data_IF_364417891185
#
_entry.id   IF_364417891185
#
_cell.length_a   1.000
_cell.length_b   1.000
_cell.length_c   1.000
_cell.angle_alpha   90.00
_cell.angle_beta   90.00
_cell.angle_gamma   90.00
#
_symmetry.space_group_name_H-M   'P 1'
#
loop_
_entity.id
_entity.type
_entity.pdbx_description
1 polymer ?
#
# COMPACT_ATOMS: atom_id res chain seq x y z
N UNK A 1 -15.38 -5.63 -7.26
CA UNK A 1 -15.45 -6.59 -6.17
C UNK A 1 -17.04 -6.63 -5.60
N UNK A 2 -17.53 -7.59 -5.72
CA UNK A 2 -19.31 -7.17 -5.04
C UNK A 2 -19.04 -7.19 -3.33
N UNK A 3 -19.31 -7.03 -2.28
CA UNK A 3 -19.38 -7.20 -1.31
C UNK A 3 -21.19 -7.31 -0.63
N UNK A 4 -20.74 -8.19 0.78
CA UNK A 4 -22.24 -7.83 1.93
C UNK A 4 -22.02 -7.46 2.96
N UNK A 5 -22.89 -6.07 3.38
CA UNK A 5 -22.50 -5.28 4.09
C UNK A 5 -24.00 -5.95 5.08
N UNK A 6 -23.03 -6.57 6.57
CA UNK A 6 -24.44 -6.86 7.34
C UNK A 6 -24.29 -6.67 8.85
N UNK A 7 -25.27 -6.17 8.84
CA UNK A 7 -25.73 -5.27 9.96
C UNK A 7 -25.93 -5.95 11.09
N UNK A 8 -24.93 -5.95 12.25
CA UNK A 8 -25.50 -6.83 14.06
C UNK A 8 -25.76 -5.99 14.99
N UNK A 9 -27.21 -6.54 15.31
CA UNK A 9 -27.63 -5.61 16.66
C UNK A 9 -27.20 -6.39 17.67
N UNK A 10 -26.65 -5.96 18.79
CA UNK A 10 -25.89 -7.04 19.97
C UNK A 10 -26.53 -6.40 21.12
N UNK A 11 -27.55 -7.32 22.01
CA UNK A 11 -27.81 -7.20 23.06
C UNK A 11 -28.05 -7.97 24.15
N UNK A 12 -27.93 -7.37 25.00
CA UNK A 12 -27.15 -5.94 25.58
C UNK A 12 -25.78 -5.26 24.58
N UNK A 13 -26.10 -4.51 24.24
CA UNK A 13 -24.32 -4.09 23.84
C UNK A 13 -23.56 -3.32 24.94
N UNK A 14 -22.29 -4.21 24.27
CA UNK A 14 -20.68 -4.01 25.59
C UNK A 14 -19.85 -4.05 24.22
N UNK A 15 -18.75 -3.43 25.15
CA UNK A 15 -17.67 -3.08 23.86
C UNK A 15 -16.44 -4.72 23.70
N UNK A 16 -16.82 -5.39 24.91
CA UNK A 16 -16.68 -6.88 24.83
C UNK A 16 -17.13 -7.60 23.83
N UNK A 17 -18.39 -7.51 24.08
CA UNK A 17 -19.33 -8.37 22.95
C UNK A 17 -19.18 -8.04 21.75
N UNK A 18 -18.98 -7.00 21.36
CA UNK A 18 -18.75 -6.56 19.87
C UNK A 18 -17.38 -6.78 19.10
N UNK A 19 -16.35 -6.59 20.42
CA UNK A 19 -14.88 -7.14 19.79
C UNK A 19 -14.79 -8.75 19.47
N UNK A 20 -15.67 -9.30 20.56
CA UNK A 20 -15.55 -10.57 20.01
C UNK A 20 -16.22 -11.20 19.34
N UNK A 21 -17.76 -10.39 18.76
CA UNK A 21 -18.27 -10.96 17.19
C UNK A 21 -17.47 -10.61 16.47
N UNK A 22 -16.84 -9.40 16.40
CA UNK A 22 -15.84 -9.22 15.28
C UNK A 22 -14.70 -10.15 15.00
N UNK A 23 -14.42 -10.48 15.85
CA UNK A 23 -12.86 -11.97 15.91
C UNK A 23 -13.63 -12.83 15.61
N UNK A 24 -14.95 -13.37 16.03
CA UNK A 24 -15.52 -14.46 15.10
C UNK A 24 -16.37 -14.62 13.97
N UNK A 25 -16.64 -13.66 13.67
CA UNK A 25 -17.03 -13.29 12.66
C UNK A 25 -15.83 -13.12 10.81
N UNK A 26 -14.70 -12.72 11.85
CA UNK A 26 -13.67 -12.99 10.93
C UNK A 26 -13.42 -14.20 10.29
N UNK A 27 -14.15 -15.78 11.05
CA UNK A 27 -13.68 -16.80 10.71
C UNK A 27 -14.97 -17.20 9.30
N UNK A 28 -15.49 -16.31 9.39
CA UNK A 28 -17.02 -16.36 8.01
C UNK A 28 -16.69 -15.20 6.91
N UNK A 29 -15.47 -15.00 7.37
CA UNK A 29 -14.88 -13.85 5.53
C UNK A 29 -15.26 -12.89 5.82
N UNK A 30 -15.49 -12.40 6.91
CA UNK A 30 -15.44 -10.81 7.31
C UNK A 30 -13.75 -10.22 7.41
N UNK A 31 -13.78 -9.14 6.51
CA UNK A 31 -12.52 -8.43 6.54
C UNK A 31 -13.08 -6.97 7.40
N UNK A 32 -13.40 -6.25 7.70
CA UNK A 32 -13.66 -5.10 8.41
C UNK A 32 -15.12 -5.05 9.09
N UNK A 33 -15.13 -4.23 10.09
CA UNK A 33 -16.08 -3.61 11.10
C UNK A 33 -16.03 -1.96 11.42
N UNK A 34 -17.53 -1.59 11.32
CA UNK A 34 -18.01 -0.35 12.00
C UNK A 34 -18.69 -0.48 13.15
N UNK A 35 -18.08 0.60 14.40
CA UNK A 35 -19.40 0.58 15.33
C UNK A 35 -20.45 1.15 15.00
N UNK A 36 -21.99 0.77 15.22
CA UNK A 36 -23.06 1.64 15.41
C UNK A 36 -23.56 1.53 16.75
N UNK A 37 -24.68 2.47 16.84
CA UNK A 37 -25.05 2.48 18.32
C UNK A 37 -25.94 1.57 18.84
N UNK A 38 -26.24 0.28 17.64
CA UNK A 38 -26.75 -1.36 18.36
C UNK A 38 -26.18 -2.03 17.99
N UNK A 39 -24.66 -1.85 17.46
CA UNK A 39 -23.63 -3.20 17.67
C UNK A 39 -22.78 -2.91 16.64
N UNK A 40 -22.60 -3.73 15.56
CA UNK A 40 -21.75 -3.92 14.41
C UNK A 40 -22.09 -3.49 12.75
N UNK A 41 -21.28 -2.84 12.23
CA UNK A 41 -21.78 -3.19 10.63
C UNK A 41 -20.65 -3.94 10.06
N UNK A 42 -20.40 -4.79 9.37
CA UNK A 42 -19.01 -5.74 8.72
C UNK A 42 -19.19 -5.72 7.20
N UNK A 43 -18.63 -5.66 6.86
CA UNK A 43 -17.79 -6.24 5.20
C UNK A 43 -17.78 -7.44 5.02
N UNK A 44 -18.02 -8.09 3.74
CA UNK A 44 -17.45 -9.13 3.26
C UNK A 44 -17.61 -9.41 1.92
N UNK A 45 -16.51 -9.70 1.42
CA UNK A 45 -16.73 -10.24 -0.31
C UNK A 45 -17.44 -11.20 -0.37
N UNK A 46 -18.57 -11.40 -1.08
CA UNK A 46 -19.38 -11.71 -1.36
C UNK A 46 -19.01 -13.70 -1.69
N UNK A 47 -18.20 -13.98 -2.42
CA UNK A 47 -17.10 -14.95 -2.95
C UNK A 47 -16.81 -15.74 -1.80
N UNK A 48 -16.42 -15.52 -0.95
CA UNK A 48 -15.78 -15.50 0.69
C UNK A 48 -16.96 -15.30 1.88
N UNK A 49 -18.11 -15.05 2.04
CA UNK A 49 -18.74 -14.82 2.70
C UNK A 49 -19.19 -16.52 3.08
N UNK A 50 -19.35 -16.99 4.52
CA UNK A 50 -20.26 -18.20 4.93
C UNK A 50 -21.03 -18.29 5.73
N UNK A 51 -22.18 -17.63 5.54
CA UNK A 51 -23.66 -17.53 6.39
C UNK A 51 -23.42 -18.61 7.07
N UNK A 52 -23.30 -20.15 7.25
CA UNK A 52 -23.19 -21.22 7.58
C UNK A 52 -22.14 -21.31 9.11
N UNK A 53 -20.94 -20.72 8.61
CA UNK A 53 -20.07 -20.17 9.43
C UNK A 53 -20.37 -19.10 10.86
N UNK A 54 -21.35 -17.98 9.71
CA UNK A 54 -21.68 -17.05 10.85
C UNK A 54 -22.49 -17.75 11.51
N UNK A 55 -23.62 -18.39 11.64
CA UNK A 55 -24.81 -18.82 12.43
C UNK A 55 -23.95 -19.72 13.07
N UNK A 56 -23.21 -20.22 12.92
CA UNK A 56 -22.00 -21.35 14.16
C UNK A 56 -21.51 -20.32 15.05
N UNK A 57 -21.02 -19.52 14.80
CA UNK A 57 -20.38 -18.11 15.61
C UNK A 57 -21.47 -17.75 16.18
N UNK A 58 -22.77 -17.25 15.67
CA UNK A 58 -23.48 -16.92 16.78
C UNK A 58 -24.07 -17.24 17.79
N UNK A 59 -24.76 -18.76 17.42
CA UNK A 59 -25.22 -19.98 18.31
C UNK A 59 -24.65 -20.42 18.89
N UNK A 60 -23.21 -20.51 19.01
CA UNK A 60 -21.91 -20.63 20.09
C UNK A 60 -21.39 -19.04 20.84
N UNK A 61 -22.24 -18.31 20.73
CA UNK A 61 -21.72 -17.37 21.17
C UNK A 61 -21.32 -17.53 22.81
N UNK A 62 -20.50 -16.90 23.35
CA UNK A 62 -19.91 -17.21 24.86
C UNK A 62 -20.28 -16.39 25.63
N UNK A 63 -20.76 -15.40 25.34
CA UNK A 63 -21.84 -14.64 26.60
C UNK A 63 -23.43 -14.84 26.79
N UNK A 64 -23.35 -15.33 28.39
CA UNK A 64 -24.90 -15.60 28.64
C UNK A 64 -25.47 -14.85 28.48
N UNK A 65 -26.64 -14.53 27.69
CA UNK A 65 -27.75 -13.58 28.21
C UNK A 65 -27.32 -12.18 27.26
N UNK A 66 -26.78 -12.76 25.97
CA UNK A 66 -26.35 -11.82 24.84
C UNK A 66 -26.97 -12.46 23.96
N UNK A 67 -28.03 -11.47 23.15
CA UNK A 67 -28.55 -11.89 21.41
C UNK A 67 -28.12 -11.55 20.97
N UNK A 68 -27.77 -12.07 19.36
CA UNK A 68 -27.00 -10.87 18.37
C UNK A 68 -28.33 -11.49 16.95
N UNK A 69 -28.50 -10.59 16.82
CA UNK A 69 -29.28 -10.68 15.73
C UNK A 69 -28.75 -9.74 14.20
N UNK A 70 -28.66 -10.40 13.05
CA UNK A 70 -28.16 -9.59 11.80
C UNK A 70 -28.80 -9.48 10.71
N UNK A 71 -28.96 -8.79 10.03
CA UNK A 71 -29.56 -8.71 8.62
C UNK A 71 -28.17 -8.22 7.16
N UNK A 72 -28.46 -9.42 6.80
CA UNK A 72 -27.64 -9.36 5.10
C UNK A 72 -27.60 -8.36 4.12
N UNK A 73 -27.49 -7.68 3.34
CA UNK A 73 -28.35 -6.75 2.60
C UNK A 73 -26.64 -6.81 1.12
N UNK A 74 -26.72 -7.01 0.02
CA UNK A 74 -25.72 -6.33 -0.93
C UNK A 74 -25.55 -5.28 -0.36
N UNK A 75 -23.80 -5.09 -0.29
CA UNK A 75 -23.31 -3.30 -0.10
C UNK A 75 -23.98 -3.09 -1.28
N UNK A 76 -24.32 -1.59 -0.67
CA UNK A 76 -24.70 -0.46 -1.89
C UNK A 76 -23.21 -0.67 -2.67
N UNK A 77 -23.43 -0.27 -3.69
CA UNK A 77 -22.63 0.05 -4.91
C UNK A 77 -22.10 1.65 -4.69
N UNK A 78 -21.96 1.93 -3.31
CA UNK A 78 -21.34 3.41 -2.75
C UNK A 78 -19.81 3.22 -3.17
N UNK A 79 -19.82 3.66 -5.03
CA UNK A 79 -17.98 3.69 -4.84
C UNK A 79 -17.28 5.11 -3.80
N UNK A 80 -17.10 4.15 -2.59
CA UNK A 80 -16.55 4.90 -1.56
C UNK A 80 -15.51 6.40 -2.30
N UNK A 81 -14.80 5.35 -3.17
CA UNK A 81 -13.20 5.83 -3.92
C UNK A 81 -14.12 6.84 -4.77
N UNK A 82 -15.38 6.78 -5.38
CA UNK A 82 -15.91 7.83 -6.11
C UNK A 82 -15.80 9.43 -5.70
N UNK A 83 -15.78 9.13 -4.42
CA UNK A 83 -16.26 10.46 -3.87
C UNK A 83 -14.84 11.32 -3.50
N UNK A 84 -13.95 9.83 -2.77
CA UNK A 84 -12.42 10.66 -2.36
C UNK A 84 -11.58 11.00 -3.78
N UNK A 85 -12.00 10.58 -5.14
CA UNK A 85 -11.71 10.44 -6.14
C UNK A 85 -11.86 11.54 -7.06
N UNK A 86 -13.17 12.23 -6.39
CA UNK A 86 -13.91 13.40 -6.93
C UNK A 86 -13.57 14.81 -6.34
N UNK A 87 -12.88 14.30 -4.84
CA UNK A 87 -12.97 15.45 -4.19
C UNK A 87 -11.32 15.63 -4.21
N UNK A 88 -9.97 14.57 -4.63
CA UNK A 88 -9.25 14.71 -4.67
C UNK A 88 -7.78 15.21 -3.88
N UNK A 89 -6.51 15.70 -4.11
CA UNK A 89 -5.91 15.59 -3.09
C UNK A 89 -5.28 17.47 -3.28
N UNK A 90 -4.83 17.80 -2.26
CA UNK A 90 -4.10 19.27 -2.04
C UNK A 90 -2.55 19.29 -2.42
N UNK A 91 -2.17 20.15 -3.33
CA UNK A 91 -0.89 19.63 -3.60
C UNK A 91 0.58 19.36 -2.46
N UNK A 92 0.78 18.29 -2.32
CA UNK A 92 1.84 17.82 -1.47
C UNK A 92 3.57 18.27 -1.96
N UNK A 93 3.59 19.56 -1.27
CA UNK A 93 5.71 19.63 -1.86
C UNK A 93 6.45 18.90 -0.72
N UNK A 94 7.46 18.31 -1.66
CA UNK A 94 8.56 17.63 -0.90
C UNK A 94 9.87 17.99 -0.72
N UNK A 95 10.33 18.85 -0.27
CA UNK A 95 11.36 20.17 -0.32
C UNK A 95 11.00 20.97 -1.39
N UNK A 96 12.07 21.77 -1.70
CA UNK A 96 11.68 22.42 -2.56
C UNK A 96 11.81 22.28 -3.89
N UNK A 97 12.27 20.90 -4.85
CA UNK A 97 12.45 20.27 -5.85
C UNK A 97 11.64 19.84 -6.37
N UNK A 98 10.10 18.99 -5.45
CA UNK A 98 8.98 18.57 -6.42
C UNK A 98 7.90 18.81 -5.74
N UNK A 99 6.98 18.64 -6.20
CA UNK A 99 5.79 18.80 -5.90
C UNK A 99 4.71 17.78 -6.59
N UNK A 100 4.09 17.17 -5.74
CA UNK A 100 3.00 15.76 -6.33
C UNK A 100 1.38 16.41 -5.99
N UNK A 101 0.57 16.25 -7.38
CA UNK A 101 -0.67 16.84 -7.04
C UNK A 101 -1.45 15.93 -8.28
N UNK A 102 -3.20 16.02 -8.02
CA UNK A 102 -3.66 14.79 -7.91
C UNK A 102 -4.50 15.54 -9.88
N UNK A 103 -3.92 16.61 -10.68
CA UNK A 103 -4.29 16.88 -11.68
C UNK A 103 -5.15 18.05 -12.01
N UNK A 104 -6.25 18.24 -10.74
CA UNK A 104 -7.18 19.48 -10.51
C UNK A 104 -6.59 20.79 -9.45
N UNK A 105 -6.26 20.15 -8.40
CA UNK A 105 -5.77 21.29 -8.02
C UNK A 105 -3.99 21.48 -7.99
N UNK A 106 -4.18 22.63 -8.74
CA UNK A 106 -2.71 22.72 -9.45
C UNK A 106 -1.77 23.87 -8.46
N UNK A 107 -0.60 23.20 -7.97
CA UNK A 107 0.54 23.92 -7.58
C UNK A 107 1.11 25.18 -8.42
N UNK A 108 1.88 26.03 -7.31
CA UNK A 108 2.63 26.92 -8.05
C UNK A 108 3.98 26.29 -7.75
N UNK A 109 4.15 25.69 -9.13
CA UNK A 109 5.55 24.75 -9.15
C UNK A 109 6.36 25.51 -9.18
N UNK A 110 6.66 26.58 -9.82
CA UNK A 110 8.02 27.73 -9.73
C UNK A 110 9.30 26.63 -10.71
N UNK A 111 10.56 26.52 -10.07
CA UNK A 111 11.22 25.59 -10.23
C UNK A 111 11.29 24.18 -9.87
N UNK A 112 10.49 23.56 -9.14
CA UNK A 112 10.00 22.27 -8.66
C UNK A 112 9.83 21.69 -10.08
N UNK A 113 9.84 20.14 -9.73
CA UNK A 113 9.41 18.90 -10.70
C UNK A 113 8.09 18.39 -10.26
N UNK A 114 7.30 18.48 -11.38
CA UNK A 114 5.51 18.34 -10.89
C UNK A 114 5.53 16.82 -11.26
N UNK A 115 4.46 16.31 -10.18
CA UNK A 115 4.22 14.86 -10.07
C UNK A 115 2.49 15.20 -9.99
N UNK A 116 1.76 14.60 -11.10
CA UNK A 116 0.95 14.60 -11.13
C UNK A 116 0.33 12.95 -11.51
N UNK A 117 -0.41 12.74 -10.30
CA UNK A 117 -1.21 11.24 -9.73
C UNK A 117 -2.40 11.30 -9.86
N UNK A 118 -3.31 10.45 -10.73
CA UNK A 118 -4.52 10.19 -10.78
C UNK A 118 -4.95 8.67 -10.35
N UNK A 119 -4.67 8.58 -9.15
CA UNK A 119 -4.73 7.57 -8.02
C UNK A 119 -6.63 7.12 -8.07
N UNK A 120 -6.76 6.11 -9.23
CA UNK A 120 -7.76 5.27 -9.29
C UNK A 120 -7.69 4.06 -8.68
N UNK A 121 -8.48 3.81 -7.47
CA UNK A 121 -8.27 2.40 -6.77
C UNK A 121 -7.26 1.78 -6.44
N UNK A 122 -5.96 2.78 -6.53
CA UNK A 122 -4.87 2.93 -6.53
C UNK A 122 -3.91 3.11 -4.92
N UNK A 123 -3.30 2.40 -4.46
CA UNK A 123 -2.18 2.96 -2.90
C UNK A 123 -0.75 4.34 -3.71
N UNK A 124 -0.86 4.90 -2.57
CA UNK A 124 0.06 6.10 -3.29
C UNK A 124 -0.12 7.21 -4.12
N UNK A 125 -0.86 7.94 -3.05
CA UNK A 125 -1.21 9.54 -3.53
C UNK A 125 -0.04 10.21 -3.40
N UNK A 126 0.59 9.92 -2.38
CA UNK A 126 1.84 11.15 -1.88
C UNK A 126 1.49 11.07 -0.67
N UNK A 127 -0.16 11.31 -0.01
CA UNK A 127 -0.50 12.22 1.06
C UNK A 127 0.31 11.05 2.22
N UNK A 128 0.69 9.82 2.30
CA UNK A 128 1.22 9.14 3.31
C UNK A 128 2.54 9.47 3.78
N UNK A 129 3.12 9.43 5.00
CA UNK A 129 4.42 9.25 5.13
C UNK A 129 5.24 8.37 4.73
N UNK A 130 5.15 7.17 4.68
CA UNK A 130 5.87 6.78 3.66
C UNK A 130 6.52 6.99 2.65
N UNK A 131 5.55 7.35 1.48
CA UNK A 131 5.38 7.99 0.07
C UNK A 131 6.88 8.87 0.40
N UNK A 132 6.26 10.13 1.39
CA UNK A 132 7.20 11.41 1.21
C UNK A 132 8.54 10.96 1.70
N UNK A 133 9.15 9.89 2.73
CA UNK A 133 10.12 9.88 2.97
C UNK A 133 10.90 9.30 1.94
N UNK A 134 10.01 8.15 0.96
CA UNK A 134 10.98 7.34 -0.13
C UNK A 134 11.34 8.90 -1.01
N UNK A 135 9.99 9.41 -1.79
CA UNK A 135 10.72 10.15 -2.48
C UNK A 135 11.27 11.71 -1.66
N UNK A 136 11.77 11.94 -0.75
CA UNK A 136 12.71 12.52 -0.33
C UNK A 136 13.97 12.09 -0.46
N UNK A 137 14.31 10.83 -0.24
CA UNK A 137 15.43 9.80 -0.31
C UNK A 137 15.73 9.84 -1.79
N UNK A 138 14.76 9.79 -2.92
CA UNK A 138 14.98 9.59 -4.41
C UNK A 138 15.76 10.69 -5.28
N UNK A 139 14.91 12.00 -4.68
CA UNK A 139 16.15 13.38 -4.68
C UNK A 139 17.63 13.02 -5.14
N UNK A 140 18.13 12.56 -4.19
CA UNK A 140 19.47 12.73 -4.22
C UNK A 140 19.75 10.94 -4.76
N UNK A 141 19.14 10.34 -4.88
CA UNK A 141 19.41 8.79 -5.50
C UNK A 141 19.03 8.55 -6.90
N UNK A 142 18.15 9.27 -7.38
CA UNK A 142 17.85 8.65 -8.65
C UNK A 142 18.38 8.77 -9.91
N UNK A 143 18.95 9.85 -10.14
CA UNK A 143 20.06 10.35 -11.27
C UNK A 143 20.95 9.17 -12.24
N UNK A 144 20.62 8.85 -13.47
CA UNK A 144 21.43 7.76 -14.18
C UNK A 144 21.20 6.26 -13.48
N UNK A 145 20.25 6.28 -12.62
CA UNK A 145 19.92 4.59 -12.17
C UNK A 145 18.93 3.98 -12.84
N UNK A 146 19.40 2.52 -12.69
CA UNK A 146 17.97 1.34 -13.07
C UNK A 146 17.30 1.52 -11.63
N UNK A 147 15.84 1.95 -11.69
CA UNK A 147 14.95 1.04 -10.99
C UNK A 147 14.08 -0.12 -10.37
N UNK A 148 14.31 -0.46 -9.76
CA UNK A 148 13.02 -1.61 -9.00
C UNK A 148 12.31 -1.11 -8.09
N UNK A 149 11.17 -1.30 -8.52
CA UNK A 149 9.66 -0.90 -7.54
C UNK A 149 8.92 -2.04 -7.13
N UNK A 150 8.81 -1.94 -5.85
CA UNK A 150 7.87 -3.46 -5.47
C UNK A 150 6.72 -3.52 -4.79
N UNK A 151 5.76 -3.79 -5.62
CA UNK A 151 3.95 -2.93 -5.11
C UNK A 151 4.20 -1.56 -5.25
N UNK A 152 4.40 -1.71 -6.34
CA UNK A 152 4.09 0.12 -7.30
C UNK A 152 2.79 0.98 -7.45
N UNK A 153 2.10 -0.15 -6.81
CA UNK A 153 0.67 1.09 -6.52
C UNK A 153 0.33 2.05 -7.96
N UNK A 154 0.32 3.14 -7.20
CA UNK A 154 -0.63 4.32 -8.28
C UNK A 154 1.05 4.24 -9.64
N UNK A 155 2.16 4.19 -9.09
CA UNK A 155 3.50 4.24 -9.70
C UNK A 155 4.16 5.28 -9.68
N UNK A 156 3.82 6.34 -7.97
CA UNK A 156 4.40 7.19 -7.93
C UNK A 156 5.89 7.36 -7.54
N UNK A 157 6.58 6.09 -6.89
CA UNK A 157 7.59 6.33 -6.81
C UNK A 157 8.71 6.19 -7.78
N UNK A 158 8.52 4.94 -9.03
CA UNK A 158 8.61 4.97 -10.21
C UNK A 158 8.85 6.07 -11.15
N UNK A 159 7.47 6.97 -10.87
CA UNK A 159 7.71 7.95 -11.69
C UNK A 159 8.53 9.11 -11.19
N UNK A 160 8.00 9.28 -9.63
CA UNK A 160 9.04 10.39 -9.24
C UNK A 160 10.82 9.88 -9.53
N UNK A 161 11.22 9.00 -9.64
CA UNK A 161 12.82 8.29 -9.69
C UNK A 161 12.80 8.83 -11.35
N UNK A 162 12.35 8.10 -12.02
CA UNK A 162 12.35 8.72 -13.70
C UNK A 162 11.99 10.33 -14.25
N UNK A 163 11.88 11.25 -13.39
CA UNK A 163 11.48 12.40 -13.57
C UNK A 163 12.54 13.41 -12.86
N UNK A 164 13.27 12.53 -11.92
CA UNK A 164 14.69 12.77 -11.17
C UNK A 164 15.73 12.40 -12.06
N UNK A 165 15.91 11.65 -12.99
CA UNK A 165 16.58 11.56 -13.96
C UNK A 165 17.20 9.78 -13.48
N UNK A 166 16.21 8.80 -13.29
CA UNK A 166 16.58 7.18 -13.40
C UNK A 166 16.51 7.58 -14.99
N UNK A 167 17.18 6.05 -15.52
CA UNK A 167 17.47 5.73 -16.84
C UNK A 167 15.86 4.51 -17.22
N UNK A 168 15.90 3.96 -16.41
CA UNK A 168 14.17 3.04 -16.85
C UNK A 168 13.87 2.78 -15.53
N UNK A 169 12.56 2.23 -15.21
CA UNK A 169 11.86 1.71 -13.82
C UNK A 169 11.10 0.51 -14.62
N UNK A 170 11.27 -0.61 -13.49
CA UNK A 170 10.29 -1.73 -13.75
C UNK A 170 9.81 -1.71 -11.71
N UNK A 171 8.42 -1.00 -12.24
CA UNK A 171 7.57 -1.71 -10.79
C UNK A 171 6.57 -3.06 -11.11
N UNK A 172 5.92 -3.74 -10.08
CA UNK A 172 5.10 -4.82 -10.21
C UNK A 172 3.99 -4.34 -9.24
N UNK A 173 2.96 -5.02 -9.11
CA UNK A 173 2.26 -5.12 -8.04
C UNK A 173 1.24 -6.17 -8.08
N UNK A 174 0.30 -6.53 -7.28
CA UNK A 174 -0.18 -8.32 -7.27
C UNK A 174 -1.48 -7.45 -7.72
N UNK A 175 -2.23 -6.49 -7.26
CA UNK A 175 -3.40 -5.59 -7.63
C UNK A 175 -3.57 -5.44 -9.19
N UNK A 176 -4.15 -5.84 -9.97
CA UNK A 176 -4.52 -5.69 -11.70
C UNK A 176 -4.58 -3.70 -11.80
N UNK A 177 -5.47 -3.52 -10.76
CA UNK A 177 -5.70 -1.66 -11.41
C UNK A 177 -4.57 -1.27 -10.55
N UNK A 178 -4.05 -1.42 -9.72
CA UNK A 178 -2.69 -0.72 -9.42
C UNK A 178 -1.80 -1.06 -10.50
N UNK A 179 -1.90 -2.08 -10.80
CA UNK A 179 -0.45 -2.10 -11.93
C UNK A 179 -1.22 -1.48 -13.68
N UNK A 180 -2.60 -1.46 -13.55
CA UNK A 180 -2.86 -0.49 -14.56
C UNK A 180 -2.64 1.28 -14.53
N UNK A 181 -3.17 1.44 -13.26
CA UNK A 181 -3.25 2.92 -12.90
C UNK A 181 -1.19 3.35 -13.08
N UNK A 182 -0.72 2.73 -12.48
CA UNK A 182 0.91 2.90 -12.70
C UNK A 182 1.12 3.42 -14.08
N UNK A 183 0.87 2.46 -14.69
CA UNK A 183 0.85 2.73 -16.85
C UNK A 183 0.12 3.87 -16.77
N UNK A 184 -1.02 3.96 -16.58
CA UNK A 184 -1.70 5.28 -16.77
C UNK A 184 -0.93 6.62 -16.18
N UNK A 185 -0.55 6.78 -14.64
CA UNK A 185 -0.13 8.45 -14.28
C UNK A 185 1.48 7.97 -14.92
N UNK A 186 1.89 7.06 -15.85
CA UNK A 186 3.21 7.03 -16.37
C UNK A 186 3.15 7.65 -17.65
N UNK A 187 2.06 7.60 -18.46
CA UNK A 187 1.38 8.28 -19.61
C UNK A 187 1.44 9.74 -19.44
N UNK A 188 0.63 9.97 -17.87
CA UNK A 188 0.35 11.49 -17.61
C UNK A 188 1.92 12.44 -17.41
N UNK A 189 2.54 11.62 -16.70
CA UNK A 189 3.79 12.10 -16.87
C UNK A 189 4.70 12.08 -17.60
N UNK A 190 4.72 11.57 -18.58
CA UNK A 190 5.32 11.30 -20.20
C UNK A 190 6.61 10.51 -19.59
N UNK A 191 6.57 9.36 -19.26
CA UNK A 191 7.70 8.72 -19.08
C UNK A 191 7.35 7.45 -19.30
N UNK A 192 6.11 7.13 -19.81
CA UNK A 192 5.87 5.41 -19.80
C UNK A 192 7.12 4.95 -21.09
N UNK A 193 7.85 5.72 -21.91
CA UNK A 193 8.78 5.25 -22.75
C UNK A 193 9.96 4.14 -21.72
N UNK A 194 9.80 4.66 -20.65
CA UNK A 194 10.77 4.11 -19.64
C UNK A 194 10.80 3.45 -18.73
N UNK A 195 9.13 3.61 -18.17
CA UNK A 195 8.19 2.53 -17.21
C UNK A 195 7.73 1.47 -17.56
N UNK A 196 8.45 0.24 -16.82
CA UNK A 196 7.51 -1.20 -17.19
C UNK A 196 6.33 -1.15 -15.99
N UNK A 197 5.09 -1.49 -16.29
CA UNK A 197 4.26 -2.08 -14.95
C UNK A 197 4.22 -3.52 -15.22
N UNK A 198 4.29 -4.49 -13.93
CA UNK A 198 3.99 -5.97 -14.35
C UNK A 198 3.13 -6.08 -13.17
N UNK A 199 2.04 -7.19 -13.67
CA UNK A 199 0.90 -7.73 -13.05
C UNK A 199 2.09 -8.93 -11.97
N UNK A 200 2.00 -9.22 -10.94
CA UNK A 200 1.82 -10.17 -9.92
C UNK A 200 2.93 -10.00 -8.62
N UNK A 201 2.69 -11.11 -8.06
CA UNK A 201 3.85 -10.93 -7.33
C UNK A 201 5.30 -11.15 -7.04
N UNK A 202 6.18 -10.95 -6.07
CA UNK A 202 7.99 -11.02 -6.52
C UNK A 202 8.44 -11.78 -7.32
N UNK A 203 7.36 -13.17 -7.88
CA UNK A 203 7.87 -14.10 -8.84
C UNK A 203 8.39 -13.91 -10.51
N UNK A 204 7.45 -11.99 -10.26
CA UNK A 204 7.69 -11.80 -12.21
C UNK A 204 9.18 -11.51 -11.90
N UNK A 205 9.87 -11.15 -10.61
CA UNK A 205 11.03 -10.96 -10.81
C UNK A 205 12.11 -11.94 -11.49
N UNK A 206 11.65 -13.23 -11.56
CA UNK A 206 12.30 -14.51 -12.28
C UNK A 206 12.49 -13.56 -13.89
N UNK A 207 11.17 -13.58 -14.37
CA UNK A 207 11.01 -13.03 -15.98
C UNK A 207 11.71 -11.39 -16.11
N UNK A 208 12.40 -10.62 -15.19
CA UNK A 208 12.91 -9.40 -15.55
C UNK A 208 14.33 -9.72 -15.45
N UNK A 209 15.28 -9.13 -16.16
CA UNK A 209 16.49 -9.40 -16.79
C UNK A 209 17.31 -8.29 -16.37
N UNK A 210 18.42 -8.72 -15.75
CA UNK A 210 19.40 -7.92 -15.31
C UNK A 210 19.44 -7.40 -13.96
N UNK A 211 20.11 -6.40 -13.49
CA UNK A 211 19.98 -5.67 -12.09
C UNK A 211 19.78 -4.02 -11.68
N UNK A 212 19.47 -3.95 -10.34
CA UNK A 212 19.12 -2.56 -10.50
C UNK A 212 19.88 -1.74 -9.67
N UNK A 213 20.55 -0.64 -9.70
CA UNK A 213 20.86 -0.23 -9.00
C UNK A 213 20.38 0.81 -7.78
N UNK A 214 18.98 1.14 -7.80
CA UNK A 214 18.09 1.51 -6.67
C UNK A 214 16.64 0.47 -6.81
N UNK A 215 16.59 -0.14 -5.50
CA UNK A 215 15.25 -1.11 -5.32
C UNK A 215 14.75 -0.53 -4.26
N UNK A 216 13.35 -0.67 -4.50
CA UNK A 216 12.26 0.59 -3.60
C UNK A 216 10.90 -0.53 -2.97
N UNK A 217 10.58 -0.35 -2.19
CA UNK A 217 9.55 -1.13 -1.30
C UNK A 217 8.83 -0.56 -0.24
N UNK A 218 7.41 -0.24 -0.50
CA UNK A 218 6.85 0.66 0.18
C UNK A 218 5.62 -0.30 0.43
N UNK A 219 5.64 -1.20 1.35
CA UNK A 219 4.45 -2.91 1.30
C UNK A 219 4.97 -2.92 3.09
N UNK A 220 4.16 -4.24 3.25
CA UNK A 220 4.28 -4.21 4.95
C UNK A 220 5.01 -5.03 5.43
N UNK A 221 5.04 -4.82 6.79
CA UNK A 221 6.37 -5.63 7.22
C UNK A 221 6.88 -7.20 6.34
N UNK A 222 5.47 -7.52 6.66
CA UNK A 222 5.83 -9.50 6.87
C UNK A 222 5.69 -9.54 4.97
N UNK A 223 5.69 -9.02 4.20
CA UNK A 223 5.83 -9.26 2.84
C UNK A 223 7.86 -8.54 3.00
N UNK A 224 8.04 -7.80 3.06
CA UNK A 224 9.41 -7.25 3.47
C UNK A 224 10.27 -8.15 3.76
N UNK A 225 9.66 -9.17 4.61
CA UNK A 225 10.71 -9.75 5.52
C UNK A 225 10.62 -10.85 4.36
N UNK A 226 9.58 -11.53 3.91
CA UNK A 226 9.71 -12.70 2.91
C UNK A 226 10.30 -12.51 1.50
N UNK A 227 9.82 -11.39 1.25
CA UNK A 227 10.53 -10.86 -0.69
C UNK A 227 11.99 -10.06 -0.63
N UNK A 228 12.62 -10.04 0.56
CA UNK A 228 13.98 -9.28 0.88
C UNK A 228 14.72 -9.99 -0.28
N UNK A 229 15.09 -11.67 -0.01
CA UNK A 229 16.37 -12.22 -0.67
C UNK A 229 16.06 -11.95 -2.00
N UNK A 230 14.38 -11.70 -2.39
CA UNK A 230 14.51 -12.12 -4.36
C UNK A 230 15.05 -10.25 -4.30
N UNK A 231 14.43 -9.36 -3.83
CA UNK A 231 14.88 -7.96 -3.57
C UNK A 231 16.60 -7.68 -4.18
N UNK A 232 17.53 -8.59 -2.98
CA UNK A 232 18.71 -8.83 -2.88
C UNK A 232 19.50 -9.10 -4.53
N UNK A 233 18.71 -10.65 -4.60
CA UNK A 233 18.80 -11.34 -5.78
C UNK A 233 18.82 -10.44 -7.53
N UNK A 234 18.45 -9.06 -7.45
CA UNK A 234 18.16 -8.23 -8.49
C UNK A 234 19.32 -7.23 -8.01
N UNK A 235 19.82 -7.00 -7.37
CA UNK A 235 21.27 -6.03 -7.21
C UNK A 235 22.35 -5.94 -6.89
N UNK A 236 23.07 -5.38 -7.44
CA UNK A 236 24.57 -5.58 -7.76
C UNK A 236 25.33 -4.84 -6.58
N UNK A 237 26.73 -5.57 -6.42
CA UNK A 237 27.71 -4.52 -5.64
C UNK A 237 27.45 -2.67 -5.49
N UNK A 238 26.99 -2.07 -4.59
CA UNK A 238 27.05 -0.68 -4.27
C UNK A 238 25.41 -0.23 -4.41
N UNK A 239 24.11 -1.29 -5.04
CA UNK A 239 23.18 -1.09 -4.71
C UNK A 239 22.34 -0.90 -3.84
N UNK A 240 21.45 0.26 -4.15
CA UNK A 240 20.64 1.13 -2.81
C UNK A 240 19.62 -0.30 -2.65
N UNK A 241 18.56 -0.28 -1.65
CA UNK A 241 17.33 -0.97 -0.93
C UNK A 241 16.97 0.21 -0.10
N UNK A 242 15.77 0.72 -0.67
CA UNK A 242 15.04 1.84 0.33
C UNK A 242 14.12 1.01 0.77
N UNK A 243 13.32 0.79 1.88
CA UNK A 243 12.26 -0.03 2.49
C UNK A 243 11.60 0.90 3.71
N UNK A 244 10.13 1.29 2.88
CA UNK A 244 9.01 1.56 4.24
C UNK A 244 8.05 0.91 4.21
N UNK A 245 6.42 1.73 4.64
CA UNK A 245 5.09 1.10 5.08
C UNK A 245 5.88 -0.23 6.44
N UNK A 246 6.12 0.23 7.29
CA UNK A 246 6.40 -0.65 8.40
C UNK A 246 6.36 0.42 9.45
N UNK A 247 6.55 0.42 10.89
CA UNK A 247 6.52 1.01 11.89
C UNK A 247 7.62 1.35 12.41
N UNK A 248 8.73 2.10 13.26
CA UNK A 248 9.62 2.26 13.84
C UNK A 248 9.73 1.27 14.95
N UNK A 249 9.07 0.34 14.89
CA UNK A 249 9.19 -1.05 16.13
C UNK A 249 10.00 -2.16 15.21
N UNK A 250 9.72 -2.01 13.78
CA UNK A 250 9.69 -3.23 13.03
C UNK A 250 11.48 -2.65 12.44
N UNK A 251 11.77 -1.55 12.59
CA UNK A 251 13.08 -1.16 12.18
C UNK A 251 14.41 -2.43 12.12
N UNK A 252 14.58 -3.38 13.56
CA UNK A 252 15.65 -3.82 13.95
C UNK A 252 15.32 -5.20 13.13
N UNK A 253 14.32 -5.56 13.18
CA UNK A 253 13.67 -6.76 12.95
C UNK A 253 14.38 -7.05 11.09
N UNK A 254 13.69 -5.98 10.46
CA UNK A 254 14.59 -5.65 9.12
C UNK A 254 15.76 -5.61 8.72
N UNK A 255 16.60 -4.77 9.44
CA UNK A 255 17.56 -4.42 9.64
C UNK A 255 18.64 -5.58 9.40
N UNK A 256 18.37 -6.64 10.93
CA UNK A 256 18.67 -7.66 11.03
C UNK A 256 18.44 -8.97 10.18
N UNK A 257 17.42 -8.55 9.19
CA UNK A 257 17.33 -9.78 7.93
C UNK A 257 18.17 -8.69 6.86
N UNK A 258 18.18 -7.56 6.84
CA UNK A 258 19.31 -7.33 5.54
C UNK A 258 20.43 -7.37 5.72
N UNK A 259 21.21 -7.85 6.97
CA UNK A 259 22.29 -7.98 7.54
C UNK A 259 22.72 -9.56 6.87
N UNK A 260 21.75 -10.47 7.38
CA UNK A 260 21.82 -12.01 6.58
C UNK A 260 21.75 -12.12 5.20
N UNK A 261 21.65 -10.56 4.12
CA UNK A 261 21.51 -11.18 2.99
C UNK A 261 22.34 -10.16 2.70
N UNK A 262 23.83 -10.13 3.19
CA UNK A 262 24.70 -9.18 2.60
C UNK A 262 24.34 -7.38 2.95
N UNK A 263 23.26 -6.84 3.38
CA UNK A 263 22.82 -5.42 3.03
C UNK A 263 23.65 -4.69 4.71
N UNK A 264 23.61 -3.33 4.21
CA UNK A 264 24.44 -2.95 5.34
C UNK A 264 23.38 -1.48 5.33
N UNK A 265 22.71 -1.02 6.90
CA UNK A 265 22.24 0.33 6.97
C UNK A 265 22.85 1.24 6.38
N UNK A 266 22.48 2.42 5.61
CA UNK A 266 23.45 3.60 5.64
C UNK A 266 22.34 4.74 6.48
N UNK A 267 20.81 5.13 6.37
CA UNK A 267 20.32 5.84 6.88
C UNK A 267 19.02 5.10 7.26
N UNK A 268 17.93 5.68 8.25
CA UNK A 268 16.78 5.58 8.46
C UNK A 268 16.74 6.92 9.16
N UNK A 269 15.16 7.14 8.50
CA UNK A 269 14.11 8.17 9.02
C UNK A 269 12.97 7.48 9.28
N UNK A 270 12.10 9.06 10.20
CA UNK A 270 10.94 8.42 10.55
C UNK A 270 10.25 9.59 10.22
N UNK A 271 8.91 9.62 10.42
CA UNK A 271 7.91 10.54 10.23
C UNK A 271 6.65 9.64 10.74
N UNK A 272 6.02 10.89 11.95
CA UNK A 272 5.00 9.80 13.15
C UNK A 272 5.42 8.61 13.73
N UNK A 273 4.35 7.73 13.53
CA UNK A 273 5.04 6.17 13.87
C UNK A 273 5.84 5.31 12.88
N UNK A 274 5.90 5.93 11.35
CA UNK A 274 6.56 5.31 10.38
C UNK A 274 7.87 5.18 9.99
N UNK A 275 8.45 4.40 9.40
CA UNK A 275 9.96 4.36 9.30
C UNK A 275 9.91 4.27 8.21
N UNK A 276 11.61 4.84 7.07
CA UNK A 276 12.53 4.52 6.25
C UNK A 276 13.63 4.11 6.70
N UNK A 277 13.99 3.34 5.49
CA UNK A 277 15.39 2.56 6.19
C UNK A 277 15.96 2.53 4.92
N UNK A 278 17.27 2.73 4.93
CA UNK A 278 18.29 3.00 3.51
C UNK A 278 19.27 1.64 3.90
N UNK A 279 19.28 0.91 2.85
CA UNK A 279 20.27 0.15 2.94
C UNK A 279 21.29 -0.34 1.41
N UNK A 280 22.65 -0.53 1.75
CA UNK A 280 23.59 -0.92 0.77
C UNK A 280 24.09 -2.19 0.70
N UNK A 281 24.10 -3.03 -0.79
CA UNK A 281 24.25 -4.46 -1.02
C UNK A 281 25.72 -3.54 -1.37
#
# INVERSE_FOLDING_TARGET
MKYYEVEFTISPLSADAADLLASLAGEAGFETFEETETGLKGYVQQSLFSEDTLRECIDDFPFEGTSIIYNVREAEDRDWNEQWEQEGFEPIVISDQLVIHDGRHLPEVGSKISIEIDAKLAFGTGTHETTRMICKELIDRSSGTRVLDCGTGTGILSIVALKLGATEAVGYDIDEWSADNARHNAVINRVDDRFTSLLGDSSVLDKVEGTFDLVLANINRNILLADMPRFVSKMHQGSVLILSGFYIADIEILVEKAKTLGLSPVSQNNDQDWACIVLRH
#
